data_IF_074706626559
#
_entry.id   IF_074706626559
#
_cell.length_a   1.000
_cell.length_b   1.000
_cell.length_c   1.000
_cell.angle_alpha   90.00
_cell.angle_beta   90.00
_cell.angle_gamma   90.00
#
_symmetry.space_group_name_H-M   'P 1'
#
loop_
_entity.id
_entity.type
_entity.pdbx_description
1 polymer ?
#
# COMPACT_ATOMS: atom_id res chain seq x y z
N UNK A 1 7.66 12.75 -22.92
CA UNK A 1 6.07 12.69 -23.39
C UNK A 1 5.21 13.61 -22.50
N UNK A 2 4.56 13.28 -21.38
CA UNK A 2 4.24 13.90 -20.47
C UNK A 2 5.07 15.12 -19.55
N UNK A 3 6.34 14.66 -19.81
CA UNK A 3 6.93 16.04 -19.07
C UNK A 3 7.18 17.11 -19.86
N UNK A 4 7.55 16.57 -21.38
CA UNK A 4 7.22 18.29 -22.07
C UNK A 4 5.61 18.84 -22.14
N UNK A 5 4.71 17.74 -21.72
CA UNK A 5 3.19 18.27 -21.89
C UNK A 5 2.97 18.72 -20.78
N UNK A 6 4.42 19.19 -20.09
CA UNK A 6 4.31 19.73 -18.37
C UNK A 6 3.05 19.45 -17.78
N UNK A 7 2.52 18.58 -17.55
CA UNK A 7 1.66 17.26 -16.56
C UNK A 7 1.99 18.15 -15.30
N UNK A 8 0.68 18.13 -14.20
CA UNK A 8 1.55 18.62 -12.97
C UNK A 8 1.52 17.45 -11.51
N UNK A 9 0.92 16.05 -12.55
CA UNK A 9 1.60 14.39 -11.57
C UNK A 9 0.88 13.55 -12.52
N UNK A 10 1.94 12.81 -12.32
CA UNK A 10 2.35 11.31 -12.96
C UNK A 10 1.94 10.33 -12.31
N UNK A 11 0.54 9.59 -12.63
CA UNK A 11 0.03 8.73 -11.84
C UNK A 11 0.66 7.16 -12.62
N UNK A 12 1.42 6.51 -12.14
CA UNK A 12 2.05 5.16 -12.54
C UNK A 12 1.73 4.08 -11.38
N UNK A 13 0.73 3.53 -11.47
CA UNK A 13 0.08 2.31 -11.25
C UNK A 13 0.79 1.10 -12.15
N UNK A 14 2.48 1.14 -12.68
CA UNK A 14 3.12 0.02 -12.43
C UNK A 14 3.89 -0.50 -12.08
N UNK A 15 4.66 -1.28 -12.01
CA UNK A 15 5.92 -1.79 -11.69
C UNK A 15 6.69 -2.99 -11.98
N UNK A 16 7.81 -2.65 -12.00
CA UNK A 16 8.81 -4.43 -12.01
C UNK A 16 9.52 -5.12 -10.79
N UNK A 17 10.19 -6.48 -11.20
CA UNK A 17 10.97 -6.15 -9.58
C UNK A 17 11.87 -5.43 -9.27
N UNK A 18 12.24 -5.62 -8.01
CA UNK A 18 13.18 -4.30 -7.35
C UNK A 18 14.17 -4.85 -7.89
N UNK A 19 14.94 -3.42 -8.39
CA UNK A 19 16.11 -3.51 -8.86
C UNK A 19 16.89 -2.25 -8.72
N UNK A 20 18.14 -1.91 -8.85
CA UNK A 20 19.45 -1.00 -8.19
C UNK A 20 18.52 0.07 -9.49
N UNK A 21 18.33 1.71 -8.98
CA UNK A 21 17.65 2.40 -9.17
C UNK A 21 18.37 2.78 -11.04
N UNK A 22 19.72 2.76 -11.29
CA UNK A 22 20.25 3.07 -12.69
C UNK A 22 19.47 2.08 -13.47
N UNK A 23 19.17 0.69 -13.46
CA UNK A 23 18.22 -0.08 -13.88
C UNK A 23 17.14 -0.23 -13.67
N UNK A 24 16.28 1.13 -13.23
CA UNK A 24 14.83 0.83 -13.29
C UNK A 24 14.49 2.29 -14.23
N UNK A 25 13.67 1.97 -14.90
CA UNK A 25 13.04 3.17 -15.85
C UNK A 25 12.46 3.64 -15.85
N UNK A 26 11.20 3.42 -14.46
CA UNK A 26 10.58 3.88 -14.08
C UNK A 26 11.45 5.16 -12.73
N UNK A 27 11.47 4.44 -11.94
CA UNK A 27 13.07 5.29 -10.80
C UNK A 27 14.07 6.49 -12.09
N UNK A 28 14.21 6.15 -13.40
CA UNK A 28 15.36 7.28 -13.87
C UNK A 28 14.03 8.80 -14.73
N UNK A 29 12.86 7.83 -15.22
CA UNK A 29 12.13 8.48 -15.93
C UNK A 29 11.69 9.34 -14.72
N UNK A 30 11.24 8.82 -13.47
CA UNK A 30 10.14 9.64 -12.22
C UNK A 30 11.48 10.91 -11.56
N UNK A 31 12.61 10.67 -11.57
CA UNK A 31 13.74 11.10 -11.44
C UNK A 31 13.67 12.52 -12.69
N UNK A 32 13.61 12.51 -13.52
CA UNK A 32 13.53 13.75 -14.55
C UNK A 32 11.92 14.18 -14.66
N UNK A 33 10.79 13.80 -13.96
CA UNK A 33 9.81 14.43 -13.65
C UNK A 33 9.79 15.39 -12.49
N UNK A 34 10.87 14.93 -12.04
CA UNK A 34 10.45 15.52 -10.39
C UNK A 34 11.40 16.63 -10.25
N UNK A 35 12.63 16.52 -11.14
CA UNK A 35 13.71 17.90 -11.42
C UNK A 35 12.54 18.82 -12.20
N UNK A 36 11.36 18.41 -12.92
CA UNK A 36 10.86 19.80 -13.39
C UNK A 36 9.54 19.79 -12.50
N UNK A 37 9.73 19.37 -11.26
CA UNK A 37 8.46 20.06 -10.13
C UNK A 37 7.51 19.27 -10.49
N UNK A 38 7.09 18.05 -11.22
CA UNK A 38 6.29 16.86 -11.52
C UNK A 38 6.11 16.19 -10.36
N UNK A 39 5.20 15.69 -9.76
CA UNK A 39 5.14 15.06 -8.67
C UNK A 39 4.80 13.50 -9.34
N UNK A 40 5.54 12.50 -8.90
CA UNK A 40 5.26 11.26 -9.53
C UNK A 40 4.60 10.33 -8.41
N UNK A 41 3.70 9.48 -8.38
CA UNK A 41 2.66 8.21 -7.71
C UNK A 41 3.12 7.29 -8.13
N UNK A 42 3.55 6.35 -7.12
CA UNK A 42 3.93 5.14 -7.89
C UNK A 42 2.67 4.22 -6.78
N UNK A 43 2.28 2.97 -7.20
CA UNK A 43 2.01 2.23 -6.66
C UNK A 43 2.86 1.29 -5.95
N UNK A 44 2.53 0.10 -4.75
CA UNK A 44 3.78 -0.24 -3.87
C UNK A 44 4.07 -1.73 -4.79
N UNK A 45 3.24 -2.47 -5.20
CA UNK A 45 3.12 -3.71 -5.47
C UNK A 45 2.25 -4.32 -4.47
N UNK A 46 1.58 -5.62 -5.67
CA UNK A 46 0.63 -6.62 -5.01
C UNK A 46 1.50 -7.92 -4.24
N UNK A 47 2.55 -8.05 -4.22
CA UNK A 47 2.68 -8.88 -3.65
C UNK A 47 3.26 -9.42 -2.22
N UNK A 48 2.53 -8.74 -1.39
CA UNK A 48 2.32 -8.73 0.43
C UNK A 48 1.87 -10.34 0.35
N UNK A 49 1.93 -10.86 1.55
CA UNK A 49 2.48 -9.67 3.01
C UNK A 49 3.80 -10.48 3.12
N UNK A 50 4.78 -10.72 2.55
CA UNK A 50 6.04 -11.36 3.03
C UNK A 50 6.78 -9.96 2.95
N UNK A 51 7.55 -9.39 3.55
CA UNK A 51 8.86 -8.59 4.17
C UNK A 51 9.37 -8.19 2.96
N UNK A 52 9.70 -7.22 2.65
CA UNK A 52 10.88 -6.69 1.52
C UNK A 52 9.80 -6.66 -0.22
N UNK A 53 8.62 -6.77 -0.11
CA UNK A 53 8.14 -6.80 -1.21
C UNK A 53 7.71 -5.86 -2.56
N UNK A 54 7.87 -4.62 -1.52
CA UNK A 54 7.74 -3.35 -1.61
C UNK A 54 8.39 -3.10 -3.16
N UNK A 55 8.18 -2.05 -4.37
CA UNK A 55 8.16 -1.65 -5.41
C UNK A 55 8.54 -0.57 -5.48
N UNK A 56 9.33 0.32 -6.83
CA UNK A 56 9.16 1.54 -6.73
C UNK A 56 9.59 2.19 -5.42
N UNK A 57 10.97 1.80 -5.70
CA UNK A 57 12.14 2.23 -4.52
C UNK A 57 12.54 3.29 -4.57
N UNK A 58 12.00 4.18 -4.84
CA UNK A 58 13.04 5.38 -5.15
C UNK A 58 12.72 6.39 -4.49
N UNK A 59 13.79 7.65 -3.99
CA UNK A 59 12.93 8.43 -2.79
C UNK A 59 12.41 9.59 -3.13
N UNK A 60 12.46 9.78 -4.23
CA UNK A 60 11.96 11.34 -5.21
C UNK A 60 10.35 10.84 -5.88
N UNK A 61 9.41 9.15 -5.47
CA UNK A 61 8.62 8.88 -5.72
C UNK A 61 7.87 8.39 -4.79
N UNK A 62 6.58 8.47 -4.78
CA UNK A 62 5.40 8.68 -3.86
C UNK A 62 4.94 7.34 -4.00
N UNK A 63 5.28 6.42 -3.01
CA UNK A 63 4.73 4.59 -3.40
C UNK A 63 3.93 4.67 -2.28
N UNK A 64 2.52 3.92 -2.67
CA UNK A 64 1.22 3.73 -2.22
C UNK A 64 0.81 2.63 -1.83
N UNK A 65 0.95 2.20 -0.73
CA UNK A 65 0.14 0.87 -0.40
C UNK A 65 -1.40 0.84 -0.42
N UNK A 66 -2.19 -0.11 0.02
CA UNK A 66 -3.18 -0.52 -0.54
C UNK A 66 -4.19 -1.26 0.65
N UNK A 67 -5.13 -0.21 1.38
CA UNK A 67 -6.16 -0.29 2.72
C UNK A 67 -7.36 -0.77 2.07
N UNK A 68 -8.44 -1.13 2.65
CA UNK A 68 -9.32 -1.08 2.95
C UNK A 68 -10.13 0.26 3.12
N UNK A 69 -11.21 0.11 2.73
CA UNK A 69 -12.59 1.13 3.01
C UNK A 69 -13.41 0.45 3.72
N UNK A 70 -14.77 1.01 4.38
CA UNK A 70 -15.79 1.18 5.15
C UNK A 70 -16.72 0.12 4.61
N UNK A 71 -16.81 0.27 3.91
CA UNK A 71 -18.07 -0.28 2.47
C UNK A 71 -17.35 -1.50 2.44
N UNK A 72 -17.93 -2.34 2.37
CA UNK A 72 -18.66 -3.77 1.88
C UNK A 72 -19.84 -4.47 1.04
N UNK A 73 -19.53 -5.32 0.16
CA UNK A 73 -20.76 -6.15 -0.47
C UNK A 73 -21.02 -6.88 -0.26
N UNK A 74 -21.95 -7.30 0.95
CA UNK A 74 -22.20 -8.71 1.85
C UNK A 74 -23.30 -9.76 0.90
N UNK A 75 -22.40 -11.10 0.34
CA UNK A 75 -23.18 -11.95 0.08
C UNK A 75 -22.73 -13.36 0.73
N UNK A 76 -23.34 -13.66 2.26
CA UNK A 76 -22.14 -14.20 3.71
C UNK A 76 -20.83 -14.35 2.84
N UNK A 77 -20.39 -14.29 1.99
CA UNK A 77 -18.83 -13.50 1.79
C UNK A 77 -19.31 -12.10 1.02
N UNK A 78 -18.34 -11.94 0.16
CA UNK A 78 -18.50 -10.46 -0.89
C UNK A 78 -18.49 -11.12 -2.11
N UNK A 79 -19.40 -10.65 -3.08
CA UNK A 79 -19.75 -10.38 -4.25
C UNK A 79 -20.59 -8.94 -4.84
N UNK A 80 -20.22 -8.44 -5.93
CA UNK A 80 -20.46 -7.79 -7.37
C UNK A 80 -20.95 -8.45 -8.01
N UNK A 81 -21.48 -9.31 -8.41
CA UNK A 81 -22.25 -10.37 -9.06
C UNK A 81 -23.45 -9.35 -9.36
N UNK A 82 -23.78 -9.36 -10.65
CA UNK A 82 -24.93 -8.63 -11.33
C UNK A 82 -25.91 -9.53 -11.81
N UNK A 83 -25.96 -10.56 -11.45
CA UNK A 83 -26.82 -11.98 -11.47
C UNK A 83 -27.34 -12.30 -10.28
N UNK A 84 -28.66 -12.66 -9.95
CA UNK A 84 -28.77 -13.21 -8.63
C UNK A 84 -29.85 -14.76 -8.24
N UNK A 85 -29.82 -15.46 -7.71
CA UNK A 85 -30.41 -16.47 -7.85
C UNK A 85 -31.97 -15.95 -7.18
N UNK A 86 -32.93 -17.17 -7.63
CA UNK A 86 -34.23 -16.54 -6.76
C UNK A 86 -34.19 -16.61 -5.73
N UNK A 87 -33.73 -15.33 -4.70
CA UNK A 87 -34.31 -15.33 -3.61
C UNK A 87 -33.16 -16.55 -2.90
N UNK A 88 -34.00 -17.14 -1.73
CA UNK A 88 -33.34 -18.39 -0.94
C UNK A 88 -33.64 -19.88 -1.48
N UNK A 89 -33.75 -19.76 -2.93
CA UNK A 89 -33.85 -21.08 -3.42
C UNK A 89 -32.80 -21.78 -3.47
N UNK A 90 -32.95 -23.17 -3.28
CA UNK A 90 -32.14 -23.94 -3.05
C UNK A 90 -31.36 -24.57 -4.55
N UNK A 91 -30.01 -24.68 -4.63
CA UNK A 91 -29.59 -25.19 -5.41
C UNK A 91 -28.56 -26.78 -5.13
N UNK A 92 -28.29 -27.86 -5.75
CA UNK A 92 -27.48 -28.69 -5.55
C UNK A 92 -26.12 -27.83 -5.62
N UNK A 93 -25.45 -27.99 -5.06
CA UNK A 93 -23.36 -27.64 -4.07
C UNK A 93 -23.36 -29.04 -5.24
N UNK A 94 -21.89 -28.53 -5.82
CA UNK A 94 -20.44 -29.52 -5.86
C UNK A 94 -19.54 -28.69 -5.95
N UNK A 95 -18.17 -29.34 -5.30
CA UNK A 95 -16.90 -29.30 -5.68
C UNK A 95 -16.17 -29.38 -6.39
N UNK A 96 -15.80 -28.19 -7.35
CA UNK A 96 -15.00 -28.42 -8.51
C UNK A 96 -14.23 -29.59 -8.64
N UNK A 97 -13.43 -29.82 -7.90
CA UNK A 97 -12.88 -31.27 -7.64
C UNK A 97 -13.71 -33.06 -8.33
N UNK A 98 -14.94 -32.56 -7.68
CA UNK A 98 -15.80 -33.65 -7.85
C UNK A 98 -16.81 -33.48 -9.52
N UNK A 99 -16.86 -32.43 -10.00
CA UNK A 99 -17.34 -32.10 -11.23
C UNK A 99 -16.23 -32.30 -12.87
N UNK A 100 -14.99 -32.63 -12.31
CA UNK A 100 -13.98 -32.89 -13.08
C UNK A 100 -14.30 -33.94 -14.27
N UNK A 101 -14.11 -33.25 -15.57
CA UNK A 101 -13.97 -33.66 -16.79
C UNK A 101 -12.91 -34.63 -16.88
N UNK A 102 -13.14 -35.79 -17.71
CA UNK A 102 -12.53 -36.96 -18.25
C UNK A 102 -10.80 -37.11 -18.10
N UNK A 103 -10.59 -35.85 -18.66
CA UNK A 103 -9.25 -35.31 -18.87
C UNK A 103 -8.55 -34.54 -18.44
N UNK A 104 -8.94 -34.04 -17.33
CA UNK A 104 -8.47 -33.06 -16.43
C UNK A 104 -7.54 -33.81 -15.36
N UNK A 105 -6.45 -32.62 -14.45
CA UNK A 105 -6.77 -33.23 -13.05
C UNK A 105 -7.83 -32.79 -12.07
N UNK A 106 -7.85 -33.38 -10.86
CA UNK A 106 -8.39 -32.93 -9.96
C UNK A 106 -8.21 -31.69 -9.27
N UNK A 107 -6.89 -31.35 -9.48
CA UNK A 107 -6.59 -30.03 -8.87
C UNK A 107 -6.53 -28.46 -10.12
N UNK A 108 -6.99 -29.33 -11.40
CA UNK A 108 -6.99 -28.53 -12.19
C UNK A 108 -8.65 -27.65 -12.18
N UNK A 109 -9.28 -29.06 -12.20
CA UNK A 109 -10.67 -28.15 -12.31
C UNK A 109 -11.45 -27.83 -10.68
N UNK A 110 -10.50 -28.24 -9.28
CA UNK A 110 -10.85 -27.92 -8.17
C UNK A 110 -10.38 -25.90 -8.23
N UNK A 111 -9.41 -25.37 -8.97
CA UNK A 111 -9.15 -24.22 -9.90
C UNK A 111 -10.12 -23.68 -10.75
N UNK A 112 -10.99 -24.40 -11.54
CA UNK A 112 -11.79 -24.08 -12.32
C UNK A 112 -11.26 -23.51 -14.02
N UNK A 113 -10.13 -24.35 -14.11
CA UNK A 113 -9.90 -23.71 -15.09
C UNK A 113 -10.12 -23.66 -16.41
N UNK A 114 -10.05 -23.10 -18.08
CA UNK A 114 -10.53 -23.63 -19.01
C UNK A 114 -10.35 -24.78 -19.34
N UNK A 115 -11.59 -25.56 -19.68
CA UNK A 115 -12.18 -27.09 -20.08
C UNK A 115 -11.57 -28.51 -19.10
N UNK A 116 -11.11 -27.80 -17.71
CA UNK A 116 -11.75 -28.84 -16.60
C UNK A 116 -12.74 -29.41 -15.80
N UNK A 117 -13.92 -28.93 -16.39
CA UNK A 117 -15.32 -28.74 -15.47
C UNK A 117 -16.00 -29.76 -16.39
N UNK A 118 -16.97 -30.62 -16.27
CA UNK A 118 -17.38 -31.80 -16.65
C UNK A 118 -18.90 -31.34 -16.78
N UNK A 119 -19.41 -30.99 -18.14
CA UNK A 119 -20.52 -30.30 -18.12
C UNK A 119 -21.86 -30.72 -17.54
N UNK A 120 -21.83 -32.19 -17.56
CA UNK A 120 -23.16 -33.07 -17.14
C UNK A 120 -23.25 -33.35 -16.12
N UNK A 121 -21.96 -32.70 -15.09
CA UNK A 121 -22.35 -32.74 -13.47
C UNK A 121 -22.25 -31.68 -12.73
N UNK A 122 -21.82 -30.60 -13.66
CA UNK A 122 -22.30 -28.86 -13.65
C UNK A 122 -23.26 -28.08 -13.80
N UNK A 123 -23.87 -28.62 -14.63
CA UNK A 123 -25.28 -28.11 -15.15
C UNK A 123 -26.23 -27.91 -14.02
N UNK A 124 -26.48 -26.78 -14.01
CA UNK A 124 -28.23 -26.53 -12.65
C UNK A 124 -27.35 -26.38 -11.19
N UNK A 125 -26.16 -26.72 -11.22
CA UNK A 125 -25.57 -26.62 -9.65
C UNK A 125 -25.26 -25.03 -9.74
N UNK A 126 -24.62 -25.00 -8.05
CA UNK A 126 -23.51 -24.16 -7.59
C UNK A 126 -22.66 -24.81 -7.59
N UNK A 127 -21.13 -24.28 -8.48
CA UNK A 127 -19.91 -24.66 -8.29
C UNK A 127 -18.99 -24.62 -7.00
N UNK A 128 -17.93 -25.14 -6.57
CA UNK A 128 -17.54 -24.32 -5.52
C UNK A 128 -15.74 -24.74 -6.05
N UNK A 129 -15.29 -23.37 -6.11
CA UNK A 129 -13.88 -23.59 -6.74
C UNK A 129 -12.89 -22.75 -5.87
N UNK A 130 -11.69 -23.41 -6.15
CA UNK A 130 -10.70 -22.67 -5.10
C UNK A 130 -10.01 -21.41 -5.79
N UNK A 131 -9.97 -20.11 -5.00
CA UNK A 131 -8.58 -19.13 -5.08
C UNK A 131 -7.63 -19.81 -4.85
N UNK A 132 -6.27 -19.19 -6.14
CA UNK A 132 -5.71 -19.28 -6.08
C UNK A 132 -4.80 -17.86 -7.06
N UNK A 133 -3.37 -17.56 -7.05
CA UNK A 133 -2.74 -16.65 -8.18
C UNK A 133 -3.34 -16.59 -9.18
N UNK A 134 -4.87 -17.78 -9.65
CA UNK A 134 -4.94 -17.63 -11.05
C UNK A 134 -6.47 -16.81 -11.03
N UNK A 135 -6.54 -15.58 -12.24
CA UNK A 135 -7.74 -14.70 -12.20
C UNK A 135 -9.27 -15.37 -11.74
N UNK A 136 -9.92 -14.21 -10.62
CA UNK A 136 -11.18 -15.01 -10.48
C UNK A 136 -12.52 -15.09 -10.96
N UNK A 137 -12.41 -13.91 -12.36
CA UNK A 137 -13.52 -13.33 -12.43
C UNK A 137 -13.53 -14.69 -13.95
N UNK A 138 -12.53 -15.28 -14.04
CA UNK A 138 -12.06 -16.30 -15.24
C UNK A 138 -12.51 -17.60 -15.07
N UNK A 139 -12.39 -17.65 -13.63
CA UNK A 139 -12.83 -18.83 -13.03
C UNK A 139 -14.63 -19.01 -13.27
N UNK A 140 -15.39 -17.65 -12.96
CA UNK A 140 -16.68 -17.80 -13.12
C UNK A 140 -17.17 -17.69 -15.11
N UNK A 141 -16.80 -17.22 -15.55
CA UNK A 141 -16.68 -17.36 -16.67
C UNK A 141 -16.82 -19.47 -17.49
N UNK A 142 -15.50 -19.69 -16.98
CA UNK A 142 -15.58 -21.44 -17.17
C UNK A 142 -16.46 -22.17 -16.25
N UNK A 143 -16.96 -21.62 -15.28
CA UNK A 143 -18.19 -22.01 -14.32
C UNK A 143 -19.28 -21.73 -15.16
N UNK A 144 -19.82 -20.53 -16.01
CA UNK A 144 -20.78 -20.59 -16.44
C UNK A 144 -20.99 -21.12 -17.74
N UNK A 145 -20.30 -21.00 -18.38
CA UNK A 145 -19.55 -21.96 -19.79
C UNK A 145 -20.09 -23.71 -19.83
N UNK A 146 -19.65 -24.14 -17.94
CA UNK A 146 -20.34 -25.69 -17.89
C UNK A 146 -21.33 -25.40 -17.47
N UNK A 147 -22.27 -24.43 -17.66
CA UNK A 147 -23.89 -24.74 -17.16
C UNK A 147 -23.94 -24.51 -15.33
N UNK A 148 -23.00 -23.82 -14.44
CA UNK A 148 -23.28 -23.37 -12.93
C UNK A 148 -24.58 -22.29 -13.69
N UNK A 149 -24.79 -22.94 -12.47
CA UNK A 149 -26.40 -21.86 -11.87
C UNK A 149 -25.88 -20.94 -10.94
N UNK A 150 -24.73 -20.69 -10.15
CA UNK A 150 -23.64 -19.86 -8.79
C UNK A 150 -22.14 -20.57 -8.55
N UNK A 151 -21.57 -19.61 -8.32
CA UNK A 151 -20.78 -20.07 -8.25
C UNK A 151 -20.08 -19.78 -6.46
N UNK A 152 -19.24 -20.37 -5.58
CA UNK A 152 -18.64 -19.91 -4.42
C UNK A 152 -17.25 -20.14 -4.55
N UNK A 153 -16.65 -18.97 -5.08
CA UNK A 153 -15.23 -18.83 -4.64
C UNK A 153 -14.38 -18.89 -3.12
N UNK A 154 -14.13 -20.06 -2.54
CA UNK A 154 -13.32 -20.28 -1.43
C UNK A 154 -11.78 -20.03 -1.94
N UNK A 155 -11.18 -18.82 -0.50
CA UNK A 155 -9.82 -19.09 -0.16
C UNK A 155 -9.14 -20.31 -0.31
N UNK A 156 -8.11 -20.47 -0.77
CA UNK A 156 -6.92 -21.28 -0.32
C UNK A 156 -6.20 -20.73 1.11
N UNK A 157 -5.42 -21.66 1.91
CA UNK A 157 -4.51 -21.78 2.98
C UNK A 157 -3.93 -20.22 2.90
N UNK A 158 -3.23 -20.09 1.90
CA UNK A 158 -2.56 -18.82 1.80
C UNK A 158 -3.29 -17.40 1.43
N UNK A 159 -4.54 -17.31 1.21
CA UNK A 159 -5.73 -16.15 1.05
C UNK A 159 -5.84 -16.00 2.11
N UNK A 160 -6.66 -16.92 3.61
CA UNK A 160 -6.25 -16.15 4.50
C UNK A 160 -8.20 -15.81 4.66
N UNK A 161 -8.38 -15.06 5.27
CA UNK A 161 -9.35 -14.46 5.75
C UNK A 161 -9.64 -13.08 4.06
N UNK A 162 -8.57 -13.18 3.56
CA UNK A 162 -9.30 -12.00 2.32
C UNK A 162 -9.51 -11.85 1.40
N UNK A 163 -11.34 -11.09 1.34
CA UNK A 163 -12.23 -11.34 0.46
C UNK A 163 -12.40 -10.14 -0.50
N UNK A 164 -12.72 -10.56 -1.72
CA UNK A 164 -12.39 -9.42 -2.94
C UNK A 164 -14.14 -9.48 -2.92
N UNK A 165 -14.55 -8.31 -3.49
CA UNK A 165 -16.03 -8.21 -4.41
C UNK A 165 -15.95 -8.23 -6.24
N UNK A 166 -15.72 -9.48 -6.34
CA UNK A 166 -15.46 -9.59 -7.95
C UNK A 166 -17.15 -9.09 -8.77
N UNK A 167 -16.53 -8.87 -9.77
CA UNK A 167 -18.01 -8.66 -10.62
C UNK A 167 -17.81 -10.08 -11.41
N UNK A 168 -18.73 -11.46 -10.94
CA UNK A 168 -18.65 -12.29 -11.68
C UNK A 168 -19.48 -12.80 -12.71
N UNK A 169 -19.79 -13.37 -13.81
CA UNK A 169 -20.45 -13.14 -15.02
C UNK A 169 -22.43 -13.93 -14.75
N UNK A 170 -21.95 -14.89 -13.65
CA UNK A 170 -22.56 -15.40 -13.29
C UNK A 170 -22.68 -15.35 -11.44
N UNK A 171 -24.12 -15.61 -10.45
CA UNK A 171 -24.23 -15.47 -9.03
C UNK A 171 -23.22 -16.00 -8.72
N UNK A 172 -22.30 -15.50 -7.91
CA UNK A 172 -21.31 -15.90 -7.40
C UNK A 172 -20.71 -15.04 -5.71
N UNK A 173 -20.23 -15.70 -4.88
CA UNK A 173 -19.20 -14.97 -3.54
C UNK A 173 -17.99 -15.41 -3.25
N UNK A 174 -17.34 -15.08 -2.77
CA UNK A 174 -16.11 -14.82 -2.13
C UNK A 174 -15.97 -15.02 -0.37
N UNK A 175 -15.58 -16.37 -0.51
CA UNK A 175 -15.46 -16.57 0.76
C UNK A 175 -14.02 -16.84 1.37
N UNK A 176 -13.99 -16.77 3.04
CA UNK A 176 -12.61 -17.15 3.23
C UNK A 176 -12.32 -18.39 3.31
N UNK A 177 -11.18 -19.04 3.92
CA UNK A 177 -10.09 -19.97 4.18
C UNK A 177 -11.12 -20.56 5.16
N UNK A 178 -11.20 -20.11 5.84
CA UNK A 178 -12.17 -20.89 7.48
C UNK A 178 -13.79 -21.51 6.96
N UNK A 179 -14.06 -20.08 6.33
CA UNK A 179 -15.73 -20.68 5.87
C UNK A 179 -15.59 -22.01 4.77
N UNK A 180 -14.81 -21.84 3.79
CA UNK A 180 -14.55 -23.12 3.13
C UNK A 180 -14.25 -24.15 3.73
N UNK A 181 -13.47 -24.14 4.60
CA UNK A 181 -13.38 -25.91 4.94
C UNK A 181 -14.97 -25.92 5.68
N UNK A 182 -15.70 -24.99 6.23
CA UNK A 182 -16.96 -25.53 6.82
C UNK A 182 -17.66 -26.15 5.52
N UNK A 183 -17.27 -25.02 4.72
CA UNK A 183 -17.93 -25.27 3.18
C UNK A 183 -17.73 -26.96 2.22
N UNK A 184 -16.71 -27.17 2.63
CA UNK A 184 -15.81 -28.85 2.07
C UNK A 184 -16.25 -29.65 3.64
N UNK A 185 -16.44 -29.46 4.03
CA UNK A 185 -16.90 -30.68 5.52
C UNK A 185 -18.53 -30.26 5.04
N UNK A 186 -19.30 -29.82 5.06
CA UNK A 186 -20.95 -29.94 4.59
C UNK A 186 -21.04 -30.47 2.74
N UNK A 187 -20.22 -30.26 2.32
CA UNK A 187 -20.47 -31.00 1.03
C UNK A 187 -20.36 -32.38 1.47
N UNK A 188 -19.17 -32.75 1.89
CA UNK A 188 -19.06 -34.10 2.14
C UNK A 188 -19.45 -35.01 3.37
N UNK A 189 -20.57 -34.31 4.22
CA UNK A 189 -21.43 -34.90 4.75
C UNK A 189 -22.43 -34.93 4.58
N UNK A 190 -23.21 -35.07 3.58
CA UNK A 190 -24.02 -35.20 2.68
C UNK A 190 -24.16 -35.48 1.40
N UNK A 191 -25.26 -36.64 0.96
CA UNK A 191 -25.07 -37.00 -0.56
C UNK A 191 -25.72 -36.03 -0.93
N UNK A 192 -26.32 -34.94 -0.80
CA UNK A 192 -27.04 -33.94 -1.81
C UNK A 192 -27.41 -32.73 -0.61
N UNK A 193 -25.47 -32.13 -0.78
CA UNK A 193 -25.80 -30.41 -0.52
C UNK A 193 -26.94 -29.39 -1.12
N UNK A 194 -26.61 -28.67 -0.57
CA UNK A 194 -27.99 -27.99 -1.00
C UNK A 194 -27.05 -26.31 -0.66
N UNK A 195 -26.89 -25.12 -1.29
CA UNK A 195 -27.05 -24.14 -0.87
C UNK A 195 -27.64 -23.11 -1.82
N UNK A 196 -28.01 -22.19 -1.60
CA UNK A 196 -28.15 -20.58 -1.90
C UNK A 196 -26.92 -19.57 -1.63
N UNK A 197 -27.44 -18.32 -2.56
CA UNK A 197 -26.35 -17.13 -2.93
C UNK A 197 -27.00 -15.85 -3.02
N UNK A 198 -27.04 -15.11 -2.14
CA UNK A 198 -28.46 -14.00 -1.32
C UNK A 198 -27.65 -13.17 -2.71
N UNK A 199 -28.57 -12.16 -3.03
CA UNK A 199 -27.76 -10.91 -3.87
C UNK A 199 -27.15 -9.79 -3.32
N UNK A 200 -25.93 -9.39 -3.49
CA UNK A 200 -25.25 -8.42 -2.77
C UNK A 200 -25.90 -6.90 -2.53
N UNK A 201 -25.41 -6.49 -1.81
CA UNK A 201 -26.03 -5.67 -1.39
C UNK A 201 -24.94 -4.61 -1.07
N UNK A 202 -25.07 -3.21 -0.29
CA UNK A 202 -24.04 -2.34 -0.19
C UNK A 202 -23.87 -1.81 1.27
N UNK A 203 -22.71 -2.28 2.18
CA UNK A 203 -22.75 -1.89 3.41
C UNK A 203 -21.80 -0.36 3.64
N UNK A 204 -21.98 0.19 4.33
CA UNK A 204 -21.05 1.51 4.90
C UNK A 204 -21.52 1.05 5.98
N UNK A 205 -20.01 2.03 7.10
CA UNK A 205 -19.80 1.87 8.31
C UNK A 205 -18.74 0.92 9.04
N UNK A 206 -18.40 0.33 8.08
CA UNK A 206 -17.79 -1.60 8.32
C UNK A 206 -16.50 -1.21 9.29
N UNK A 207 -16.82 -1.96 10.46
CA UNK A 207 -15.46 -2.35 11.04
C UNK A 207 -14.89 -3.06 11.58
N UNK A 208 -13.22 -3.52 11.94
CA UNK A 208 -12.59 -1.97 12.01
C UNK A 208 -12.49 -1.48 9.94
N UNK A 209 -12.33 -0.04 9.93
CA UNK A 209 -11.72 0.38 8.78
C UNK A 209 -10.77 1.67 8.92
N UNK A 210 -9.79 1.80 8.19
CA UNK A 210 -8.96 0.87 6.88
C UNK A 210 -8.21 -0.12 7.97
N UNK A 211 -8.07 -1.30 7.37
CA UNK A 211 -7.05 -2.07 7.69
C UNK A 211 -6.03 -2.60 6.31
N UNK A 212 -5.03 -2.87 6.63
CA UNK A 212 -4.28 -3.06 5.84
C UNK A 212 -4.54 -4.27 4.52
N UNK A 213 -4.34 -4.10 3.14
CA UNK A 213 -4.81 -5.18 2.02
C UNK A 213 -3.93 -6.14 1.93
N UNK A 214 -3.93 -7.73 1.99
CA UNK A 214 -2.42 -8.38 2.62
C UNK A 214 -2.01 -8.99 1.25
N UNK A 215 -2.71 -8.80 0.24
CA UNK A 215 -1.67 -8.42 -1.44
C UNK A 215 -0.52 -7.25 -1.27
N UNK A 216 -0.67 -6.08 -0.49
CA UNK A 216 -0.31 -4.83 -0.51
C UNK A 216 1.48 -5.12 -0.19
N UNK A 217 1.93 -4.66 -0.93
CA UNK A 217 3.55 -5.00 -1.09
C UNK A 217 3.82 -4.29 0.43
N UNK A 218 4.88 -4.71 0.96
CA UNK A 218 5.22 -4.27 2.31
C UNK A 218 6.88 -4.10 2.22
N UNK A 219 7.13 -3.09 3.46
CA UNK A 219 8.62 -2.89 3.18
C UNK A 219 9.48 -3.96 4.08
N UNK A 220 10.74 -3.70 4.26
CA UNK A 220 11.38 -2.35 4.16
C UNK A 220 11.79 -2.21 2.97
N UNK A 221 12.64 -1.27 2.25
CA UNK A 221 12.58 -1.09 0.96
C UNK A 221 14.11 -2.10 0.68
N UNK A 222 13.81 -2.98 -0.75
CA UNK A 222 14.75 -4.04 -0.64
C UNK A 222 16.18 -3.75 -1.52
N UNK A 223 16.37 -2.63 -2.10
CA UNK A 223 17.30 -1.68 -2.56
C UNK A 223 18.16 -0.29 -1.93
N UNK A 224 17.49 0.29 -0.79
CA UNK A 224 18.14 1.29 -0.11
C UNK A 224 17.15 1.60 1.16
N UNK A 225 17.38 0.57 2.46
CA UNK A 225 16.77 -0.09 3.72
C UNK A 225 16.91 1.60 4.50
N UNK A 226 17.76 2.28 4.00
CA UNK A 226 17.79 3.61 5.07
C UNK A 226 15.90 4.71 4.35
N UNK A 227 15.49 4.23 3.45
CA UNK A 227 14.63 4.92 3.43
C UNK A 227 12.66 4.17 3.54
N UNK A 228 12.41 4.64 3.57
CA UNK A 228 11.44 3.84 4.48
C UNK A 228 10.25 3.40 3.41
N UNK A 229 9.76 2.66 2.93
CA UNK A 229 8.69 1.97 1.83
C UNK A 229 7.95 1.47 2.41
N UNK A 230 6.32 1.08 2.09
CA UNK A 230 5.75 1.98 1.39
C UNK A 230 5.55 3.74 2.02
N UNK A 231 5.47 4.74 1.15
CA UNK A 231 5.52 6.58 1.69
C UNK A 231 4.07 6.38 2.59
N UNK A 232 3.02 5.81 2.03
CA UNK A 232 1.92 6.05 2.39
C UNK A 232 0.45 5.05 2.36
N UNK A 233 -0.41 5.30 2.83
CA UNK A 233 -1.01 3.93 2.54
C UNK A 233 -2.63 4.78 1.94
N UNK A 234 -3.58 4.09 1.04
CA UNK A 234 -4.78 5.10 0.52
C UNK A 234 -5.79 3.77 0.11
N UNK A 235 -6.80 4.06 0.45
CA UNK A 235 -8.33 3.09 -0.28
C UNK A 235 -7.68 2.50 -1.44
N UNK A 236 -7.33 0.81 -1.49
CA UNK A 236 -7.48 -0.07 -2.51
C UNK A 236 -8.08 -1.27 -2.85
N UNK A 237 -8.55 -1.36 -1.79
CA UNK A 237 -10.00 -2.97 -2.23
C UNK A 237 -11.11 -2.12 -2.79
N UNK A 238 -11.53 -3.35 -3.53
CA UNK A 238 -13.18 -3.01 -3.93
C UNK A 238 -13.40 -1.58 -4.82
N UNK A 239 -12.47 -0.72 -4.82
CA UNK A 239 -12.83 0.42 -5.89
C UNK A 239 -13.69 0.27 -7.23
N UNK A 240 -14.69 0.70 -7.11
CA UNK A 240 -15.30 1.15 -8.73
C UNK A 240 -14.72 2.67 -9.03
N UNK A 241 -14.52 2.02 -10.24
CA UNK A 241 -14.13 3.07 -11.30
C UNK A 241 -14.59 3.05 -12.71
N UNK A 242 -14.77 3.80 -13.99
CA UNK A 242 -14.97 4.15 -15.39
C UNK A 242 -14.13 2.58 -15.90
N UNK A 243 -15.11 2.08 -16.90
CA UNK A 243 -14.39 0.73 -17.24
C UNK A 243 -15.09 0.70 -18.68
N UNK A 244 -14.21 0.25 -19.87
CA UNK A 244 -14.66 -0.12 -21.27
C UNK A 244 -15.28 -0.86 -21.31
N UNK A 245 -16.54 -0.51 -22.42
CA UNK A 245 -17.66 -1.21 -22.45
C UNK A 245 -17.47 -2.82 -23.65
N UNK A 246 -16.48 -3.52 -23.33
CA UNK A 246 -16.12 -4.84 -23.78
C UNK A 246 -17.66 -5.99 -23.18
N UNK A 247 -18.35 -5.50 -22.11
CA UNK A 247 -19.34 -6.38 -21.26
C UNK A 247 -20.55 -5.56 -20.84
N UNK A 248 -20.38 -4.46 -21.99
CA UNK A 248 -21.73 -3.62 -21.88
C UNK A 248 -22.28 -3.13 -20.29
N UNK A 249 -21.21 -2.90 -19.48
CA UNK A 249 -20.69 -1.84 -18.36
C UNK A 249 -20.41 -0.78 -18.28
N UNK A 250 -20.44 0.41 -17.73
CA UNK A 250 -19.96 1.85 -17.77
C UNK A 250 -18.70 2.06 -16.64
N UNK A 251 -18.97 0.71 -15.45
CA UNK A 251 -18.09 0.75 -14.22
C UNK A 251 -17.75 -0.45 -13.96
N UNK A 252 -16.34 -0.80 -13.46
CA UNK A 252 -16.03 -1.76 -12.77
C UNK A 252 -15.47 -1.88 -11.46
N UNK A 253 -15.23 -2.98 -10.64
CA UNK A 253 -14.61 -3.06 -9.90
C UNK A 253 -13.58 -4.02 -9.82
N UNK A 254 -12.69 -3.68 -9.00
CA UNK A 254 -10.44 -3.55 -8.47
C UNK A 254 -10.23 -3.31 -7.54
N UNK A 255 -9.49 -4.68 -6.85
CA UNK A 255 -8.42 -3.88 -5.94
C UNK A 255 -7.04 -4.51 -6.26
N UNK A 256 -6.42 -3.31 -6.05
CA UNK A 256 -4.74 -3.51 -5.78
C UNK A 256 -4.44 -2.01 -5.24
N UNK A 257 -2.83 -1.92 -5.24
CA UNK A 257 -2.10 -0.54 -5.33
C UNK A 257 -2.37 -0.15 -6.27
N UNK A 258 -2.53 -0.12 -7.47
CA UNK A 258 -2.90 0.45 -8.18
C UNK A 258 -4.20 1.00 -8.24
N UNK A 259 -5.10 0.69 -8.08
CA UNK A 259 -6.09 1.80 -7.20
C UNK A 259 -6.34 2.61 -6.34
N UNK A 260 -4.84 2.30 -5.22
CA UNK A 260 -5.07 3.22 -4.47
C UNK A 260 -3.58 4.51 -4.59
N UNK A 261 -2.99 4.29 -5.87
CA UNK A 261 -1.61 5.00 -6.81
C UNK A 261 -3.13 6.31 -6.81
N UNK A 262 -3.90 6.45 -7.65
CA UNK A 262 -4.41 7.53 -8.61
C UNK A 262 -5.23 8.42 -7.26
N UNK A 263 -5.72 7.49 -6.34
CA UNK A 263 -6.16 8.25 -4.93
C UNK A 263 -4.90 9.56 -4.60
N UNK A 264 -4.48 8.99 -4.21
CA UNK A 264 -3.29 9.80 -3.96
C UNK A 264 -2.48 10.87 -4.77
N UNK A 265 -2.20 10.64 -6.66
CA UNK A 265 -2.54 11.48 -7.81
C UNK A 265 -3.71 12.23 -7.41
N UNK A 266 -5.28 11.92 -6.93
CA UNK A 266 -5.80 13.05 -7.13
C UNK A 266 -5.71 14.16 -5.67
N UNK A 267 -5.15 13.73 -4.97
CA UNK A 267 -4.44 14.21 -3.72
C UNK A 267 -3.64 15.28 -4.06
N UNK A 268 -2.82 14.88 -4.89
CA UNK A 268 -1.52 15.46 -5.49
C UNK A 268 -2.05 16.80 -6.31
N UNK A 269 -3.33 16.53 -7.47
CA UNK A 269 -4.03 17.26 -8.13
C UNK A 269 -4.61 18.66 -7.47
N UNK A 270 -5.30 18.22 -6.29
CA UNK A 270 -5.80 19.33 -5.71
C UNK A 270 -4.55 19.98 -4.57
N UNK A 271 -3.73 19.47 -4.00
CA UNK A 271 -2.75 20.35 -3.06
C UNK A 271 -1.64 20.78 -4.07
N UNK A 272 -1.55 20.95 -5.48
CA UNK A 272 -1.22 21.51 -6.25
C UNK A 272 -1.85 23.05 -6.93
N UNK A 273 -3.38 22.69 -6.63
CA UNK A 273 -3.80 23.88 -6.94
C UNK A 273 -4.09 24.71 -5.82
N UNK A 274 -4.29 24.39 -4.69
CA UNK A 274 -3.97 25.42 -3.56
C UNK A 274 -2.35 25.59 -3.65
N UNK A 275 -1.51 24.92 -3.64
CA UNK A 275 -0.13 25.40 -3.65
C UNK A 275 0.96 25.21 -4.41
N UNK A 276 0.69 25.73 -5.52
CA UNK A 276 1.21 25.54 -7.09
C UNK A 276 2.58 25.90 -6.90
N UNK A 277 2.96 26.32 -6.01
CA UNK A 277 4.93 26.52 -5.84
C UNK A 277 5.45 25.50 -4.96
N UNK A 278 4.67 24.35 -4.77
CA UNK A 278 5.56 23.22 -3.65
C UNK A 278 6.51 22.61 -4.61
N UNK A 279 7.14 22.51 -4.34
CA UNK A 279 8.23 21.24 -4.67
C UNK A 279 7.22 19.68 -5.08
N UNK A 280 7.97 18.84 -5.60
CA UNK A 280 7.72 17.85 -5.32
C UNK A 280 7.73 17.03 -3.91
N UNK A 281 8.64 17.29 -3.15
CA UNK A 281 9.29 16.76 -1.70
C UNK A 281 8.53 17.56 -1.17
N UNK A 282 8.01 18.84 -0.93
CA UNK A 282 7.21 19.41 -0.19
C UNK A 282 5.37 18.61 0.10
N UNK A 283 4.91 18.24 -1.21
CA UNK A 283 3.92 17.84 -1.43
C UNK A 283 3.83 16.54 -0.94
N UNK A 284 5.34 15.89 -1.21
CA UNK A 284 5.21 14.86 -0.50
C UNK A 284 5.24 14.63 1.01
N UNK A 285 5.84 15.78 1.63
CA UNK A 285 6.20 15.76 3.04
C UNK A 285 4.70 16.29 3.38
N UNK A 286 3.94 16.75 3.12
CA UNK A 286 2.70 17.26 3.17
C UNK A 286 1.73 16.05 3.81
N UNK A 287 1.78 15.13 2.45
CA UNK A 287 0.82 13.71 2.59
C UNK A 287 1.49 12.74 3.38
N UNK A 288 2.65 12.68 3.22
CA UNK A 288 2.90 11.43 4.46
C UNK A 288 2.95 12.20 5.49
N UNK A 289 2.80 13.31 6.35
CA UNK A 289 3.25 13.96 7.95
C UNK A 289 1.61 14.21 8.35
N UNK A 290 0.81 14.29 7.51
CA UNK A 290 -0.88 14.59 8.08
C UNK A 290 -1.81 13.39 7.99
N UNK A 291 -1.28 11.97 7.96
CA UNK A 291 -1.88 10.80 7.97
C UNK A 291 -2.61 10.59 9.16
N UNK A 292 -3.15 9.67 9.28
CA UNK A 292 -3.89 8.94 10.20
C UNK A 292 -3.60 7.68 10.18
N UNK A 293 -3.08 6.83 11.58
CA UNK A 293 -2.32 5.59 11.96
C UNK A 293 -3.40 4.46 12.83
N UNK A 294 -4.81 5.27 12.93
CA UNK A 294 -5.80 4.59 13.16
C UNK A 294 -7.39 4.45 12.84
N UNK A 295 -7.61 3.35 12.82
CA UNK A 295 -9.26 3.27 12.24
C UNK A 295 -10.14 3.70 12.67
N UNK A 296 -11.37 3.50 12.56
CA UNK A 296 -12.67 4.03 12.07
C UNK A 296 -13.19 3.29 14.20
N UNK A 297 -12.71 2.52 15.28
CA UNK A 297 -13.03 2.02 16.31
C UNK A 297 -11.52 2.53 17.37
N UNK A 298 -10.45 3.83 16.49
CA UNK A 298 -9.89 4.24 17.67
C UNK A 298 -9.09 3.26 17.86
N UNK A 299 -8.62 2.24 17.08
CA UNK A 299 -7.95 1.10 16.85
C UNK A 299 -6.33 1.87 16.15
N UNK A 300 -5.15 0.83 16.48
CA UNK A 300 -3.99 1.23 15.44
C UNK A 300 -4.67 0.32 14.48
N UNK A 301 -4.49 0.86 12.80
CA UNK A 301 -4.53 0.11 11.56
C UNK A 301 -3.90 -1.12 11.84
N UNK A 302 -4.41 -2.11 11.46
CA UNK A 302 -4.52 -4.11 11.22
C UNK A 302 -3.90 -4.12 10.10
N UNK A 303 -2.89 -5.64 9.95
CA UNK A 303 -3.26 -5.84 8.11
C UNK A 303 -4.24 -7.24 8.91
N UNK A 304 -4.75 -8.09 7.57
CA UNK A 304 -5.66 -9.03 7.00
C UNK A 304 -5.42 -10.14 8.20
N UNK A 305 -4.52 -10.70 8.54
CA UNK A 305 -4.47 -11.57 9.72
C UNK A 305 -4.68 -10.60 11.70
N UNK A 306 -5.18 -9.63 11.42
CA UNK A 306 -5.39 -9.05 13.07
C UNK A 306 -4.85 -8.29 13.80
N UNK A 307 -3.00 -8.70 13.16
CA UNK A 307 -2.18 -8.20 13.98
C UNK A 307 -2.01 -6.43 13.86
N UNK A 308 -1.58 -5.70 14.35
CA UNK A 308 -1.01 -4.59 14.42
C UNK A 308 -0.40 -4.36 13.43
N UNK A 309 -0.58 -3.32 12.20
CA UNK A 309 0.28 -3.11 11.12
C UNK A 309 1.50 -1.96 11.00
N UNK A 310 2.55 -2.13 10.66
CA UNK A 310 3.47 -1.42 11.23
C UNK A 310 3.89 0.01 10.14
N UNK A 311 4.66 0.56 9.95
CA UNK A 311 5.43 1.70 9.28
C UNK A 311 5.43 1.05 7.84
N UNK A 312 6.51 -0.47 7.92
CA UNK A 312 6.33 -1.08 6.36
C UNK A 312 5.26 -1.69 6.00
N UNK A 313 4.24 -1.25 6.27
CA UNK A 313 3.02 -1.52 5.67
C UNK A 313 2.06 -0.43 5.25
N UNK A 314 1.98 0.32 6.01
CA UNK A 314 1.49 2.22 5.86
C UNK A 314 2.09 3.04 5.35
N UNK A 315 3.40 2.84 5.53
CA UNK A 315 4.18 4.12 5.36
C UNK A 315 3.95 4.94 6.84
N UNK A 316 3.78 6.32 6.45
CA UNK A 316 3.23 7.42 7.05
C UNK A 316 2.07 6.92 7.60
N UNK A 317 0.99 6.59 6.88
CA UNK A 317 -0.32 6.12 8.05
C UNK A 317 -1.25 6.28 6.33
N UNK A 318 -2.77 6.02 6.95
CA UNK A 318 -3.50 6.71 5.78
C UNK A 318 -4.30 7.26 5.40
N UNK A 319 -4.31 7.37 4.16
CA UNK A 319 -4.21 9.44 3.83
C UNK A 319 -5.36 10.40 4.28
N UNK A 320 -5.22 11.59 4.80
CA UNK A 320 -5.90 12.49 5.10
C UNK A 320 -5.57 13.95 4.64
N UNK A 321 -7.11 14.18 3.35
CA UNK A 321 -6.19 15.18 2.07
C UNK A 321 -6.52 15.78 2.53
N UNK A 322 -7.81 16.51 3.65
CA UNK A 322 -7.81 17.81 4.46
C UNK A 322 -6.67 18.33 5.25
N UNK A 323 -6.04 17.17 5.77
CA UNK A 323 -5.09 17.16 7.09
C UNK A 323 -4.09 18.05 6.10
N UNK A 324 -3.56 17.22 4.83
CA UNK A 324 -2.37 17.42 4.11
C UNK A 324 -2.22 19.23 3.30
N UNK A 325 -3.27 19.70 3.24
CA UNK A 325 -3.88 20.91 3.07
C UNK A 325 -3.19 22.55 3.82
N UNK A 326 -2.90 21.91 5.12
CA UNK A 326 -2.47 22.90 5.58
C UNK A 326 -1.51 21.98 6.77
N UNK A 327 -0.08 21.55 6.25
CA UNK A 327 0.64 20.40 6.98
C UNK A 327 1.25 20.77 7.92
N UNK A 328 1.54 22.68 8.30
CA UNK A 328 2.32 23.31 9.14
C UNK A 328 3.51 23.63 8.60
N UNK A 329 4.61 22.54 8.88
CA UNK A 329 5.74 21.98 8.55
C UNK A 329 6.18 20.76 7.59
N UNK A 330 6.61 21.12 6.29
CA UNK A 330 7.63 20.21 5.51
C UNK A 330 9.00 19.77 5.54
N UNK A 331 9.21 18.68 5.40
CA UNK A 331 10.49 18.32 5.27
C UNK A 331 10.78 18.42 3.32
N UNK A 332 11.43 19.95 3.06
CA UNK A 332 11.71 19.63 1.50
C UNK A 332 13.45 19.96 1.23
N UNK A 333 13.65 19.22 -0.23
CA UNK A 333 14.96 18.96 -0.87
C UNK A 333 14.29 19.53 -2.07
N UNK A 334 16.03 19.70 -2.41
CA UNK A 334 16.42 20.08 -3.83
C UNK A 334 16.81 18.76 -4.90
N UNK A 335 16.57 18.82 -6.29
CA UNK A 335 17.22 17.73 -6.72
C UNK A 335 18.44 17.94 -7.15
N UNK A 336 19.88 18.50 -6.37
CA UNK A 336 20.36 18.61 -5.92
C UNK A 336 20.84 17.53 -5.21
N UNK A 337 20.00 17.84 -3.45
CA UNK A 337 19.91 16.87 -2.41
C UNK A 337 19.66 15.19 -2.86
N UNK A 338 19.22 15.15 -4.20
CA UNK A 338 18.44 13.63 -4.64
C UNK A 338 20.18 13.16 -5.24
N UNK A 339 20.72 13.78 -6.09
CA UNK A 339 22.32 13.61 -6.86
C UNK A 339 23.13 13.46 -5.30
N UNK A 340 23.39 14.15 -4.71
CA UNK A 340 23.83 14.01 -3.76
C UNK A 340 23.97 12.56 -2.84
N UNK A 341 22.75 12.25 -2.54
CA UNK A 341 21.93 10.78 -1.98
C UNK A 341 22.56 9.78 -3.44
N UNK A 342 22.68 9.80 -4.34
CA UNK A 342 22.83 8.89 -5.26
C UNK A 342 24.53 8.51 -5.36
N UNK A 343 25.23 9.78 -4.69
CA UNK A 343 26.71 9.58 -4.62
C UNK A 343 26.77 9.43 -3.54
N UNK A 344 26.08 9.02 -2.40
CA UNK A 344 26.25 8.40 -1.40
C UNK A 344 25.85 6.87 -0.99
N UNK A 345 25.31 6.52 -2.35
CA UNK A 345 24.73 5.19 -2.43
C UNK A 345 25.93 4.57 -3.28
N UNK A 346 27.02 5.63 -3.84
CA UNK A 346 28.42 5.00 -4.70
C UNK A 346 27.94 5.21 -5.68
N UNK A 347 27.17 5.50 -6.29
CA UNK A 347 26.65 5.58 -7.77
C UNK A 347 28.06 6.63 -8.42
N UNK A 348 28.41 5.91 -9.95
CA UNK A 348 29.77 6.53 -10.71
C UNK A 348 29.40 7.60 -11.69
N UNK A 349 30.65 8.33 -12.47
CA UNK A 349 29.71 9.43 -12.94
C UNK A 349 28.96 8.79 -13.79
N UNK A 350 28.83 7.70 -14.57
CA UNK A 350 28.01 7.51 -15.28
C UNK A 350 26.53 7.19 -15.47
N UNK A 351 26.87 6.62 -14.38
CA UNK A 351 25.32 6.18 -13.49
C UNK A 351 24.28 7.58 -13.12
N UNK A 352 25.17 8.21 -12.71
CA UNK A 352 24.69 9.62 -12.33
C UNK A 352 24.37 10.16 -13.27
N UNK A 353 25.18 10.42 -14.39
CA UNK A 353 24.43 11.09 -16.05
C UNK A 353 23.36 10.35 -16.58
N UNK A 354 22.74 8.97 -15.77
CA UNK A 354 21.25 8.74 -16.00
C UNK A 354 20.22 9.75 -15.57
N UNK A 355 20.76 10.33 -14.21
CA UNK A 355 19.81 10.74 -13.75
C UNK A 355 20.48 12.61 -13.67
N UNK A 356 21.43 13.04 -14.11
CA UNK A 356 21.58 14.32 -14.56
C UNK A 356 21.56 14.62 -15.82
N UNK A 357 21.46 16.10 -16.31
CA UNK A 357 21.68 16.21 -18.11
C UNK A 357 22.79 17.34 -18.05
N UNK A 358 22.98 18.12 -17.29
CA UNK A 358 24.29 18.15 -16.91
C UNK A 358 25.31 17.71 -16.14
N UNK A 359 26.53 18.11 -16.47
CA UNK A 359 27.84 17.66 -15.69
C UNK A 359 27.11 17.53 -14.05
N UNK A 360 27.67 16.51 -13.30
CA UNK A 360 27.12 16.98 -11.74
C UNK A 360 28.40 16.18 -11.27
N UNK A 361 29.46 16.74 -10.44
CA UNK A 361 30.26 16.42 -9.73
C UNK A 361 29.71 16.05 -8.15
N UNK A 362 30.26 14.72 -7.60
CA UNK A 362 29.99 14.06 -6.17
C UNK A 362 30.53 15.05 -5.29
N UNK A 363 29.78 15.36 -3.87
CA UNK A 363 30.86 16.45 -2.92
C UNK A 363 31.94 15.25 -2.59
N UNK A 364 32.71 16.02 -2.48
CA UNK A 364 34.11 15.42 -1.69
C UNK A 364 34.16 14.97 -0.59
N UNK A 365 33.05 15.01 0.50
CA UNK A 365 32.45 14.87 1.61
C UNK A 365 30.98 13.73 1.22
N UNK A 366 31.24 12.56 1.62
CA UNK A 366 29.80 11.96 1.45
C UNK A 366 28.81 12.34 2.45
N UNK A 367 27.48 12.34 2.29
CA UNK A 367 26.69 12.41 2.92
C UNK A 367 25.96 11.05 3.72
N UNK A 368 25.41 11.11 4.80
CA UNK A 368 24.99 9.99 5.47
C UNK A 368 23.34 9.63 5.03
N UNK A 369 23.51 8.61 4.45
CA UNK A 369 22.15 8.36 4.08
C UNK A 369 20.82 8.38 5.13
N UNK A 370 21.61 8.17 5.85
CA UNK A 370 19.90 8.36 7.01
C UNK A 370 19.54 9.79 7.51
N UNK A 371 21.21 10.65 6.76
CA UNK A 371 20.78 12.28 6.92
C UNK A 371 19.90 12.84 6.14
N UNK A 372 19.76 11.77 4.88
CA UNK A 372 18.49 12.29 3.65
C UNK A 372 17.13 13.48 4.52
N UNK A 373 16.93 14.70 4.40
CA UNK A 373 15.81 15.08 4.60
C UNK A 373 14.45 14.32 3.99
N UNK A 374 14.31 13.30 5.00
CA UNK A 374 13.04 12.38 4.62
C UNK A 374 12.17 12.43 5.55
N UNK A 375 10.63 13.05 5.34
CA UNK A 375 9.34 13.31 6.38
C UNK A 375 9.43 11.72 6.71
N UNK A 376 10.11 10.42 7.05
CA UNK A 376 10.73 9.63 8.32
C UNK A 376 12.24 9.32 8.30
N UNK A 377 12.50 8.35 9.28
CA UNK A 377 13.64 8.26 9.99
C UNK A 377 13.97 6.15 9.97
N UNK A 378 14.52 6.00 9.20
CA UNK A 378 14.85 4.36 9.18
C UNK A 378 16.69 4.28 9.48
N UNK A 379 16.63 3.52 10.60
CA UNK A 379 17.87 3.04 10.58
C UNK A 379 18.10 1.48 10.68
N UNK A 380 18.48 1.48 9.40
CA UNK A 380 18.59 -0.36 9.30
C UNK A 380 19.67 -0.94 9.52
N UNK A 381 20.08 -0.79 10.54
CA UNK A 381 21.44 -1.25 11.15
C UNK A 381 21.83 -0.29 12.45
N UNK A 382 21.41 -1.09 13.89
CA UNK A 382 21.64 0.11 15.00
C UNK A 382 23.14 -0.34 15.86
N UNK A 383 24.28 0.49 16.25
CA UNK A 383 24.84 -0.47 16.66
C UNK A 383 24.39 0.38 18.39
N UNK A 384 25.58 1.50 18.77
CA UNK A 384 25.45 1.55 20.42
C UNK A 384 24.31 3.25 20.30
N UNK A 385 24.76 4.06 19.04
CA UNK A 385 23.72 5.02 18.86
C UNK A 385 24.33 5.66 17.86
N UNK A 386 23.21 6.35 17.27
CA UNK A 386 23.02 7.72 15.97
C UNK A 386 22.65 8.61 16.09
N UNK A 387 23.24 9.98 15.54
CA UNK A 387 22.68 11.33 15.45
C UNK A 387 22.38 11.70 14.12
N UNK A 388 21.09 11.65 14.04
CA UNK A 388 20.35 12.11 12.54
C UNK A 388 19.99 13.72 12.87
N UNK A 389 19.99 13.97 11.51
CA UNK A 389 19.77 15.45 11.12
C UNK A 389 18.79 15.68 10.26
N UNK A 390 17.83 16.79 10.66
CA UNK A 390 16.68 17.11 9.64
C UNK A 390 16.46 18.42 9.35
N UNK A 391 16.00 18.75 8.50
CA UNK A 391 15.34 20.24 8.38
C UNK A 391 14.41 20.15 7.49
N UNK A 392 13.37 21.38 8.71
CA UNK A 392 11.61 21.60 8.13
C UNK A 392 11.63 23.07 7.75
N UNK A 393 10.34 23.24 6.80
CA UNK A 393 10.15 24.51 6.75
C UNK A 393 9.01 24.98 6.90
N UNK A 394 8.92 26.07 7.26
CA UNK A 394 7.26 26.53 8.48
C UNK A 394 6.95 26.72 6.58
N UNK A 395 5.40 26.48 6.55
CA UNK A 395 4.26 26.70 5.48
C UNK A 395 3.03 27.27 6.00
N UNK A 396 3.20 26.94 7.37
CA UNK A 396 1.16 27.22 8.09
C UNK A 396 1.63 28.90 8.48
N UNK A 397 0.55 29.07 9.44
CA UNK A 397 0.75 30.22 10.19
C UNK A 397 2.35 30.84 10.37
N UNK A 398 2.04 32.04 11.01
CA UNK A 398 3.64 32.68 11.71
C UNK A 398 3.11 33.97 12.23
N UNK A 399 4.03 34.04 13.42
CA UNK A 399 4.94 33.31 14.58
C UNK A 399 4.51 32.15 14.80
N UNK A 400 5.32 30.80 14.76
CA UNK A 400 4.44 29.66 15.23
C UNK A 400 5.59 28.88 16.17
N UNK A 401 5.33 28.25 17.07
CA UNK A 401 6.28 27.28 17.92
C UNK A 401 5.91 25.95 18.13
N UNK A 402 6.94 25.16 17.45
CA UNK A 402 6.05 23.76 17.58
C UNK A 402 7.05 23.13 18.57
N UNK A 403 6.28 22.12 19.42
CA UNK A 403 6.85 21.47 20.32
C UNK A 403 7.07 19.68 19.78
N UNK A 404 8.36 19.00 20.07
CA UNK A 404 8.76 17.89 19.64
C UNK A 404 7.92 16.46 20.62
N UNK A 405 7.14 15.70 19.86
CA UNK A 405 6.75 14.51 20.78
C UNK A 405 7.19 13.70 20.26
N UNK A 406 7.97 12.63 21.17
CA UNK A 406 8.22 11.27 20.69
C UNK A 406 7.80 9.77 21.27
N UNK A 407 7.18 8.99 20.78
CA UNK A 407 6.43 7.94 20.81
C UNK A 407 7.90 6.49 20.68
N UNK A 408 8.61 6.49 22.15
CA UNK A 408 9.68 5.83 21.84
C UNK A 408 9.73 4.27 21.09
N UNK A 409 10.58 4.11 20.28
CA UNK A 409 10.69 2.53 20.04
C UNK A 409 10.75 1.93 20.98
N UNK A 410 9.72 0.07 21.24
CA UNK A 410 10.42 -0.44 22.71
C UNK A 410 12.14 -0.73 22.27
N UNK A 411 12.87 -0.51 23.14
CA UNK A 411 14.54 -0.86 23.51
C UNK A 411 14.86 0.40 23.10
N UNK A 412 14.78 1.64 22.67
CA UNK A 412 15.29 2.53 22.20
C UNK A 412 14.96 3.95 22.72
N UNK A 413 15.72 4.44 23.07
CA UNK A 413 16.32 6.26 23.35
C UNK A 413 15.95 7.26 22.39
N UNK A 414 15.00 7.87 22.61
CA UNK A 414 15.71 8.96 21.47
C UNK A 414 15.26 10.19 22.33
N UNK A 415 16.27 11.24 21.96
CA UNK A 415 16.28 13.18 21.82
C UNK A 415 16.69 13.90 21.01
N UNK A 416 15.26 14.73 21.16
CA UNK A 416 15.32 15.35 19.96
C UNK A 416 16.26 17.00 20.30
N UNK A 417 16.40 17.53 19.39
CA UNK A 417 17.50 18.81 19.69
C UNK A 417 17.60 20.09 18.55
N UNK A 418 17.07 21.32 18.64
CA UNK A 418 16.30 21.41 19.94
C UNK A 418 14.99 20.31 19.85
N UNK A 419 14.25 20.72 20.86
CA UNK A 419 13.06 20.10 21.09
C UNK A 419 11.76 21.17 20.83
N UNK A 420 12.32 22.10 20.90
CA UNK A 420 11.01 23.51 20.44
C UNK A 420 11.65 24.20 19.02
N UNK A 421 10.95 24.64 18.06
CA UNK A 421 11.44 24.72 16.75
C UNK A 421 10.45 26.22 16.78
N UNK A 422 11.10 27.79 16.66
CA UNK A 422 10.63 28.79 16.97
C UNK A 422 10.78 29.28 15.36
N UNK A 423 9.44 29.52 14.64
CA UNK A 423 9.52 30.41 13.15
C UNK A 423 8.73 31.41 13.12
N UNK A 424 9.58 32.13 13.13
CA UNK A 424 9.19 33.72 12.86
C UNK A 424 8.19 34.48 11.30
N UNK A 425 8.59 33.88 10.54
CA UNK A 425 8.02 33.58 8.87
C UNK A 425 7.71 32.37 8.16
N UNK A 426 6.91 32.90 7.73
CA UNK A 426 6.26 31.26 6.70
C UNK A 426 7.76 31.62 5.54
N UNK A 427 7.85 30.23 5.12
CA UNK A 427 9.63 29.38 4.62
C UNK A 427 11.03 29.64 5.18
N UNK A 428 10.57 30.19 6.41
CA UNK A 428 11.88 29.56 7.65
C UNK A 428 11.92 28.46 7.80
N UNK A 429 13.43 28.19 7.75
CA UNK A 429 13.99 26.74 7.90
C UNK A 429 14.99 26.76 8.63
N UNK A 430 14.33 25.35 10.05
CA UNK A 430 15.28 25.17 11.11
C UNK A 430 15.93 23.58 10.98
N UNK A 431 16.26 23.35 11.63
CA UNK A 431 17.50 21.95 11.36
C UNK A 431 17.01 21.70 13.11
N UNK A 432 17.28 20.40 12.73
CA UNK A 432 17.14 19.43 14.43
C UNK A 432 18.05 18.40 14.31
N UNK A 433 18.26 17.75 15.37
CA UNK A 433 18.59 16.19 15.53
C UNK A 433 18.37 15.69 16.22
N UNK A 434 18.40 14.14 15.76
CA UNK A 434 17.81 13.11 16.34
C UNK A 434 18.26 12.03 16.88
N UNK A 435 18.74 12.08 17.93
CA UNK A 435 19.40 11.20 19.03
C UNK A 435 19.04 10.33 19.46
N UNK A 436 19.78 9.14 18.79
CA UNK A 436 19.15 7.27 18.72
C UNK A 436 20.33 6.48 19.74
N UNK A 437 19.49 6.23 20.98
CA UNK A 437 20.23 5.49 21.58
C UNK A 437 19.67 3.62 22.02
N UNK A 438 20.44 2.73 21.51
CA UNK A 438 19.90 1.41 22.33
C UNK A 438 19.88 0.91 23.92
N UNK A 439 19.12 0.77 24.14
CA UNK A 439 19.02 0.19 25.55
C UNK A 439 19.50 -0.87 26.00
N UNK A 440 20.65 -1.34 26.14
CA UNK A 440 21.53 -2.14 26.40
C UNK A 440 20.47 -3.54 27.29
N UNK A 441 19.46 -2.87 28.19
CA UNK A 441 19.26 -4.09 29.26
C UNK A 441 17.24 -4.82 28.47
N UNK A 442 17.28 -4.18 27.48
CA UNK A 442 16.09 -4.51 26.66
C UNK A 442 16.21 -5.40 25.10
N UNK A 443 17.53 -5.49 25.16
CA UNK A 443 17.88 -6.14 23.80
C UNK A 443 17.57 -7.33 23.09
N UNK A 444 16.57 -7.99 23.93
CA UNK A 444 16.16 -9.43 23.24
C UNK A 444 15.60 -9.49 22.26
N UNK A 445 14.89 -8.13 21.89
CA UNK A 445 14.19 -7.99 20.45
C UNK A 445 14.99 -7.90 19.13
N UNK A 446 14.81 -9.07 18.63
CA UNK A 446 15.31 -9.26 17.03
C UNK A 446 14.30 -8.51 15.90
N UNK A 447 14.92 -7.47 15.20
CA UNK A 447 14.35 -6.70 13.91
C UNK A 447 14.16 -5.59 14.37
N UNK A 448 13.37 -4.98 13.37
CA UNK A 448 12.20 -3.58 13.25
C UNK A 448 11.97 -3.48 15.06
N UNK A 449 12.00 -2.03 15.23
CA UNK A 449 10.85 -1.96 16.27
C UNK A 449 10.93 -0.19 15.67
N UNK A 450 9.66 -0.12 16.31
CA UNK A 450 8.74 1.03 15.81
C UNK A 450 8.38 2.11 16.64
N UNK A 451 8.32 3.79 16.10
CA UNK A 451 7.90 4.83 16.88
C UNK A 451 7.62 5.76 15.99
N UNK A 452 7.57 6.54 16.73
CA UNK A 452 7.18 8.37 16.13
C UNK A 452 7.75 9.63 16.43
N UNK A 453 8.26 10.60 15.81
CA UNK A 453 8.15 11.80 16.35
C UNK A 453 7.21 12.98 15.59
N UNK A 454 6.53 13.23 16.13
CA UNK A 454 5.35 14.50 16.00
C UNK A 454 5.67 15.97 16.62
N UNK A 455 5.95 16.98 15.48
CA UNK A 455 6.03 18.50 15.89
C UNK A 455 4.78 18.82 16.03
N UNK A 456 4.16 19.53 17.43
CA UNK A 456 2.97 19.74 17.51
C UNK A 456 2.81 21.25 17.86
N UNK A 457 1.96 22.56 17.24
CA UNK A 457 2.11 23.67 17.85
C UNK A 457 0.51 24.00 18.23
N UNK A 458 0.01 22.74 18.74
CA UNK A 458 -1.21 23.01 18.88
C UNK A 458 -2.87 23.05 17.92
N UNK A 459 -2.50 23.01 16.71
CA UNK A 459 -2.97 22.92 15.80
C UNK A 459 -2.80 21.85 14.62
N UNK A 460 -1.51 22.15 14.24
CA UNK A 460 -0.74 21.15 13.46
C UNK A 460 -0.12 20.00 14.12
N UNK A 461 -0.01 18.59 13.51
CA UNK A 461 0.36 17.71 14.11
C UNK A 461 1.29 17.22 13.21
N UNK A 462 2.41 16.92 12.89
CA UNK A 462 3.65 17.09 11.62
C UNK A 462 4.54 15.33 11.89
N UNK A 463 3.60 14.45 11.61
CA UNK A 463 3.96 13.01 12.10
C UNK A 463 5.09 12.49 11.36
N UNK A 464 6.28 11.67 12.47
CA UNK A 464 7.25 11.29 11.24
C UNK A 464 7.21 9.63 11.69
N UNK A 465 6.88 8.71 11.07
CA UNK A 465 7.31 7.08 11.18
C UNK A 465 8.99 6.92 11.48
N UNK A 466 9.28 6.34 12.94
CA UNK A 466 10.94 5.80 13.17
C UNK A 466 10.64 4.61 13.20
N UNK A 467 11.63 3.52 12.69
CA UNK A 467 11.65 2.26 12.20
C UNK A 467 13.60 2.34 12.57
N UNK A 468 13.81 1.19 13.74
CA UNK A 468 15.03 0.95 13.88
C UNK A 468 15.42 -0.34 13.90
N UNK A 469 16.21 -1.10 13.33
CA UNK A 469 16.73 -2.67 13.15
C UNK A 469 17.72 -2.83 14.70
N UNK A 470 17.33 -3.78 15.47
CA UNK A 470 18.01 -3.67 16.60
C UNK A 470 18.84 -4.64 16.40
N UNK A 471 18.93 -5.45 14.65
CA UNK A 471 20.00 -6.53 14.84
C UNK A 471 21.31 -5.87 15.07
N UNK A 472 22.28 -5.81 16.24
CA UNK A 472 23.71 -6.00 16.64
C UNK A 472 24.66 -7.37 15.90
N UNK A 473 25.07 -6.41 15.00
CA UNK A 473 25.83 -7.50 15.10
C UNK A 473 27.24 -7.68 15.97
N UNK A 474 27.73 -8.69 16.84
CA UNK A 474 28.34 -8.06 17.87
C UNK A 474 29.90 -8.34 17.42
#
# INVERSE_FOLDING_TARGET
MAIHDRVDVLSVSLGGSPRPLDEDSIAIGSFHAVRKGIVVVCSAGNSGPNSSTVLNNAPWQITVGASTMDRQFPSYGESLSNTSLEGKKLYPLISARNAKAANATAEEAELCKAGTLDPEKVKGRILVCVRTDYATVEKGEHAALAGAKGMILANNQASGAFIMADRHVLPATHISYIDGIALFSYINSTRSPMAFITKPTTELGTKPSPFMAPFSSVGPNPIIPEILKPDITAPGVNVIAAYKQAQGFEYNIFSGTSMSCPHIAGVVGLLKTIHPKWSPAAIKSAIMTTTSTWDNTWNPITNASHFQATPFNYGGGHVQPNRAMDPGLIYDISTNDYLDFLCALGYNQSQIELFSINHYSCPKKSISLVNFNYPAITVPRMSSGITITRKVKNVGTSPSTYHAFVQCPPGISIQIEPNVLKFEFIGEEKAFKVVIRANKQQCDKRGYVFGQLTWCDGKHYVASPIAVNMNITV
#
